data_IF_355607673433
#
_entry.id   IF_355607673433
#
_cell.length_a   1.000
_cell.length_b   1.000
_cell.length_c   1.000
_cell.angle_alpha   90.00
_cell.angle_beta   90.00
_cell.angle_gamma   90.00
#
_symmetry.space_group_name_H-M   'P 1'
#
loop_
_entity.id
_entity.type
_entity.pdbx_description
1 polymer ?
#
# COMPACT_ATOMS: atom_id res chain seq x y z
N UNK A 1 1.49 9.18 -16.92
CA UNK A 1 1.66 8.48 -15.34
C UNK A 1 0.39 9.07 -14.61
N UNK A 2 -0.89 8.09 -14.72
CA UNK A 2 -1.97 8.35 -13.99
C UNK A 2 -1.59 8.15 -12.07
N UNK A 3 -1.09 8.92 -11.75
CA UNK A 3 -1.19 9.48 -10.16
C UNK A 3 -2.38 10.63 -9.93
N UNK A 4 -3.58 9.95 -9.96
CA UNK A 4 -4.15 11.04 -9.06
C UNK A 4 -5.78 10.38 -8.24
N UNK A 5 -5.51 11.19 -6.97
CA UNK A 5 -7.39 10.51 -6.83
C UNK A 5 -6.77 9.53 -5.28
N UNK A 6 -6.16 10.07 -4.03
CA UNK A 6 -7.61 9.82 -3.36
C UNK A 6 -7.54 10.71 -1.81
N UNK A 7 -8.53 11.59 -1.05
CA UNK A 7 -8.50 11.92 -0.21
C UNK A 7 -7.99 11.66 1.38
N UNK A 8 -8.54 10.03 1.23
CA UNK A 8 -8.23 9.31 2.29
C UNK A 8 -7.77 8.46 2.69
N UNK A 9 -6.39 7.83 2.01
CA UNK A 9 -5.67 6.85 1.85
C UNK A 9 -6.23 5.84 0.69
N UNK A 10 -5.93 4.43 0.61
CA UNK A 10 -5.75 3.54 -1.13
C UNK A 10 -7.17 3.25 -0.91
N UNK A 11 -7.21 2.85 -2.20
CA UNK A 11 -8.33 2.86 -3.09
C UNK A 11 -9.32 1.38 -2.54
N UNK A 12 -10.62 1.74 -1.80
CA UNK A 12 -11.56 0.61 -1.62
C UNK A 12 -11.89 -0.22 -2.91
N UNK A 13 -12.54 -0.90 -3.08
CA UNK A 13 -13.12 -1.34 -3.85
C UNK A 13 -14.28 -0.54 -4.45
N UNK A 14 -14.85 -0.21 -4.21
CA UNK A 14 -16.13 0.81 -4.06
C UNK A 14 -15.63 2.21 -5.10
N UNK A 15 -14.47 2.25 -4.56
CA UNK A 15 -13.73 3.92 -5.09
C UNK A 15 -12.88 3.32 -6.34
N UNK A 16 -12.50 2.27 -6.63
CA UNK A 16 -11.90 1.75 -7.83
C UNK A 16 -12.94 1.98 -8.66
N UNK A 17 -14.41 1.30 -8.47
CA UNK A 17 -16.03 1.51 -9.58
C UNK A 17 -16.27 3.12 -9.46
N UNK A 18 -15.77 3.29 -8.24
CA UNK A 18 -16.05 5.13 -9.30
C UNK A 18 -14.84 5.71 -10.13
N UNK A 19 -13.71 5.07 -10.34
CA UNK A 19 -12.82 6.11 -10.78
C UNK A 19 -12.70 4.77 -12.25
N UNK A 20 -13.53 3.86 -12.63
CA UNK A 20 -13.03 2.98 -13.67
C UNK A 20 -14.49 3.22 -13.96
N UNK A 21 -15.26 3.35 -13.51
CA UNK A 21 -16.80 3.58 -13.69
C UNK A 21 -17.50 1.83 -14.41
N UNK A 22 -16.52 0.51 -13.85
CA UNK A 22 -16.75 -0.85 -13.43
C UNK A 22 -17.77 -0.94 -12.42
N UNK A 23 -18.48 -2.04 -12.63
CA UNK A 23 -19.38 -2.48 -11.29
C UNK A 23 -18.34 -3.55 -10.68
N UNK A 24 -18.16 -3.37 -8.97
CA UNK A 24 -17.31 -4.35 -8.65
C UNK A 24 -16.73 -5.93 -8.98
N UNK A 25 -18.18 -6.52 -9.12
CA UNK A 25 -18.29 -7.82 -10.40
C UNK A 25 -17.57 -8.04 -11.28
N UNK A 26 -17.34 -6.56 -12.46
CA UNK A 26 -16.75 -6.93 -13.68
C UNK A 26 -15.39 -6.43 -13.48
N UNK A 27 -15.03 -5.32 -12.46
CA UNK A 27 -13.61 -5.68 -12.00
C UNK A 27 -12.62 -6.46 -11.61
N UNK A 28 -13.20 -7.48 -10.34
CA UNK A 28 -13.08 -8.75 -10.21
C UNK A 28 -12.85 -9.59 -11.31
N UNK A 29 -13.92 -9.51 -12.13
CA UNK A 29 -13.39 -10.42 -12.80
C UNK A 29 -12.95 -10.31 -13.72
N UNK A 30 -12.50 -9.23 -14.66
CA UNK A 30 -11.63 -8.59 -15.45
C UNK A 30 -9.95 -9.21 -14.50
N UNK A 31 -10.00 -8.82 -13.95
CA UNK A 31 -8.63 -8.94 -12.97
C UNK A 31 -8.47 -10.60 -12.69
N UNK A 32 -10.01 -11.16 -12.41
CA UNK A 32 -9.23 -12.60 -12.54
C UNK A 32 -8.95 -13.07 -13.77
N UNK A 33 -9.55 -12.37 -14.48
CA UNK A 33 -9.40 -12.88 -16.26
C UNK A 33 -7.50 -12.95 -16.82
N UNK A 34 -7.13 -12.25 -15.93
CA UNK A 34 -5.26 -11.71 -15.76
C UNK A 34 -4.64 -12.49 -14.29
N UNK A 35 -5.25 -13.58 -13.78
CA UNK A 35 -5.00 -14.08 -12.87
C UNK A 35 -4.76 -12.79 -11.15
N UNK A 36 -5.29 -11.93 -11.24
CA UNK A 36 -5.00 -10.90 -10.63
C UNK A 36 -6.23 -10.95 -9.11
N UNK A 37 -5.69 -10.52 -8.31
CA UNK A 37 -7.20 -10.21 -7.49
C UNK A 37 -6.80 -8.81 -6.72
N UNK A 38 -8.15 -8.02 -6.70
CA UNK A 38 -7.74 -6.81 -6.39
C UNK A 38 -7.22 -6.75 -4.99
N UNK A 39 -7.41 -6.84 -4.09
CA UNK A 39 -6.17 -7.05 -3.02
C UNK A 39 -4.87 -7.14 -3.35
N UNK A 40 -4.93 -7.98 -4.01
CA UNK A 40 -2.61 -8.29 -4.27
C UNK A 40 -2.67 -6.82 -5.34
N UNK A 41 -3.31 -6.51 -6.00
CA UNK A 41 -3.47 -5.01 -6.96
C UNK A 41 -3.15 -3.85 -5.96
N UNK A 42 -4.12 -3.54 -5.07
CA UNK A 42 -4.05 -2.96 -3.94
C UNK A 42 -2.95 -2.97 -2.60
N UNK A 43 -2.23 -4.23 -2.55
CA UNK A 43 -1.18 -4.38 -2.02
C UNK A 43 0.38 -4.69 -2.39
N UNK A 44 0.04 -3.67 -3.80
CA UNK A 44 1.44 -4.19 -4.58
C UNK A 44 1.49 -2.13 -4.73
N UNK A 45 0.62 -1.63 -4.31
CA UNK A 45 0.89 -0.35 -4.56
C UNK A 45 1.00 0.64 -3.22
N UNK A 46 0.25 -0.28 -2.35
CA UNK A 46 0.69 -0.03 -0.74
C UNK A 46 2.33 -0.30 -0.77
N UNK A 47 2.60 -1.40 -1.03
CA UNK A 47 3.68 -1.58 -0.76
C UNK A 47 5.12 -0.78 -1.31
N UNK A 48 4.71 -0.87 -2.22
CA UNK A 48 5.67 0.76 -3.54
C UNK A 48 5.79 2.02 -2.89
N UNK A 49 4.37 2.61 -2.58
CA UNK A 49 4.47 3.33 -1.68
C UNK A 49 4.96 3.79 0.02
N UNK A 50 4.73 2.37 0.64
CA UNK A 50 5.45 2.39 2.03
C UNK A 50 7.07 2.00 2.03
N UNK A 51 7.23 1.47 0.81
CA UNK A 51 8.85 1.45 0.63
C UNK A 51 9.65 2.78 0.61
N UNK A 52 8.83 3.59 -0.48
CA UNK A 52 9.23 5.07 -0.64
C UNK A 52 9.53 5.75 0.67
N UNK A 53 8.06 5.58 1.71
CA UNK A 53 8.33 6.58 2.74
C UNK A 53 8.77 6.27 4.07
N UNK A 54 9.57 5.11 3.75
CA UNK A 54 10.19 4.35 4.48
C UNK A 54 11.99 4.72 4.54
N UNK A 55 12.17 5.19 3.47
CA UNK A 55 13.76 5.93 3.22
C UNK A 55 13.95 7.12 3.72
N UNK A 56 12.49 7.72 4.48
CA UNK A 56 12.48 9.29 4.64
C UNK A 56 12.46 9.22 6.20
N UNK A 57 13.47 8.98 7.01
CA UNK A 57 13.50 9.21 8.53
C UNK A 57 12.84 9.78 9.60
N UNK A 58 12.40 10.89 8.55
CA UNK A 58 11.81 12.16 9.24
C UNK A 58 10.22 11.89 9.60
N UNK A 59 9.50 10.73 8.05
CA UNK A 59 7.99 10.14 8.31
C UNK A 59 8.14 9.41 9.53
N UNK A 60 7.08 9.30 10.45
CA UNK A 60 6.61 8.60 10.91
C UNK A 60 5.91 7.46 10.89
N UNK A 61 6.26 6.22 11.21
CA UNK A 61 5.38 4.78 11.08
C UNK A 61 3.80 4.94 11.08
N UNK A 62 3.41 5.72 11.86
CA UNK A 62 1.74 5.87 12.18
C UNK A 62 1.61 6.51 11.01
N UNK A 63 2.19 7.89 10.99
CA UNK A 63 1.39 8.92 9.42
C UNK A 63 1.63 7.77 8.44
N UNK A 64 2.54 7.00 8.21
CA UNK A 64 2.93 6.24 7.08
C UNK A 64 1.75 5.49 6.96
N UNK A 65 1.03 4.58 8.03
CA UNK A 65 0.09 3.70 8.77
C UNK A 65 -1.22 4.14 8.21
N UNK A 66 -1.51 5.44 8.52
CA UNK A 66 -2.84 6.16 8.39
C UNK A 66 -3.21 6.33 6.57
N UNK A 67 -1.74 7.12 5.77
CA UNK A 67 -1.85 7.16 4.55
C UNK A 67 -2.35 5.88 3.67
N UNK A 68 -1.50 4.94 4.19
CA UNK A 68 -1.47 3.87 3.52
C UNK A 68 -2.87 3.06 3.44
N UNK A 69 -4.21 3.93 4.89
CA UNK A 69 -5.82 3.33 5.09
C UNK A 69 -5.40 2.22 6.05
N UNK A 70 -4.26 2.33 6.72
CA UNK A 70 -4.63 1.14 7.94
C UNK A 70 -4.59 1.82 9.20
N UNK A 71 -5.36 0.87 10.17
CA UNK A 71 -6.31 1.86 11.66
C UNK A 71 -5.11 2.33 12.17
N UNK A 72 -4.15 1.49 12.41
CA UNK A 72 -2.75 2.00 13.37
C UNK A 72 -1.37 1.18 12.64
N UNK A 73 -0.40 1.60 13.22
CA UNK A 73 1.04 1.37 13.25
C UNK A 73 0.79 -0.22 13.48
N UNK A 74 0.00 -1.14 14.22
CA UNK A 74 0.30 -2.76 14.08
C UNK A 74 -0.13 -3.17 13.08
N UNK A 75 -1.51 -3.07 12.18
CA UNK A 75 -2.17 -3.42 11.20
C UNK A 75 -1.26 -3.32 10.29
N UNK A 76 -0.18 -2.06 9.67
CA UNK A 76 0.93 -1.78 8.88
C UNK A 76 1.86 -2.90 9.04
N UNK A 77 2.50 -2.68 9.98
CA UNK A 77 3.67 -3.51 10.71
C UNK A 77 3.45 -5.25 10.04
N UNK A 78 2.32 -5.93 10.45
CA UNK A 78 1.91 -7.03 9.77
C UNK A 78 1.79 -7.33 8.40
N UNK A 79 1.12 -6.63 7.97
CA UNK A 79 1.31 -6.37 6.69
C UNK A 79 2.54 -5.70 5.81
N UNK A 80 2.90 -5.28 6.26
CA UNK A 80 4.50 -4.94 5.28
C UNK A 80 5.75 -5.71 5.74
N UNK A 81 5.37 -6.45 6.76
CA UNK A 81 6.56 -8.17 7.98
C UNK A 81 5.61 -8.71 6.57
N UNK A 82 4.59 -9.24 6.41
CA UNK A 82 4.18 -10.47 5.75
C UNK A 82 4.51 -10.01 3.75
N UNK A 83 4.68 -8.80 3.74
CA UNK A 83 5.57 -8.78 2.16
C UNK A 83 6.73 -8.39 2.01
N UNK A 84 7.82 -8.05 3.11
CA UNK A 84 9.26 -8.49 2.79
C UNK A 84 9.83 -9.54 3.89
N UNK A 85 9.05 -10.01 4.95
CA UNK A 85 9.86 -9.94 5.74
C UNK A 85 10.56 -9.68 7.12
N UNK A 86 10.37 -8.57 7.08
CA UNK A 86 11.15 -7.19 7.77
C UNK A 86 9.76 -6.61 8.47
N UNK A 87 9.96 -6.06 9.20
CA UNK A 87 9.47 -5.13 10.02
C UNK A 87 9.73 -3.40 9.42
N UNK A 88 8.55 -2.73 9.58
CA UNK A 88 8.94 -1.40 8.59
C UNK A 88 10.42 -0.47 9.06
N UNK A 89 10.76 -1.25 10.66
CA UNK A 89 11.46 -0.22 11.96
C UNK A 89 12.79 -1.36 11.34
N UNK A 90 12.90 -2.29 10.99
CA UNK A 90 14.08 -2.91 10.62
C UNK A 90 14.57 -2.77 9.17
N UNK A 91 13.57 -2.54 8.14
CA UNK A 91 13.68 -1.79 6.93
C UNK A 91 14.10 -0.69 6.73
N UNK A 92 14.08 0.11 7.27
CA UNK A 92 15.00 1.69 7.85
C UNK A 92 15.98 1.30 8.44
N UNK A 93 15.96 0.98 9.24
CA UNK A 93 18.03 1.14 9.98
C UNK A 93 18.65 0.06 8.49
N UNK A 94 18.19 -0.59 8.30
CA UNK A 94 18.86 -1.65 6.98
C UNK A 94 19.60 0.03 6.17
N UNK A 95 18.05 0.30 5.82
CA UNK A 95 18.28 1.85 4.52
C UNK A 95 19.56 2.13 5.42
N UNK A 96 19.35 3.19 6.25
CA UNK A 96 20.35 3.79 7.18
C UNK A 96 21.51 3.35 6.97
N UNK A 97 21.92 2.26 7.23
CA UNK A 97 23.32 1.54 7.46
C UNK A 97 24.13 1.39 6.38
N UNK A 98 23.18 1.39 4.69
CA UNK A 98 23.71 1.86 3.71
C UNK A 98 23.97 3.06 3.14
N UNK A 99 23.68 3.98 4.01
CA UNK A 99 24.12 4.95 3.62
C UNK A 99 25.33 5.81 4.36
N UNK A 100 26.07 5.02 5.12
CA UNK A 100 27.08 5.32 5.87
C UNK A 100 28.23 4.89 5.55
#
# INVERSE_FOLDING_TARGET
MITPLLPNGYPDINLAKEITGMSVRTLQRRLGEEGLTYTQVVEKIRFEQAVLWLQEPQIKLIDIAMELGYSDTAHFTRAFKRWTGLSPRDFRRQKLANYQ
#
